data_IF_343433699923
#
_entry.id   IF_343433699923
#
_cell.length_a   1.000
_cell.length_b   1.000
_cell.length_c   1.000
_cell.angle_alpha   90.00
_cell.angle_beta   90.00
_cell.angle_gamma   90.00
#
_symmetry.space_group_name_H-M   'P 1'
#
loop_
_entity.id
_entity.type
_entity.pdbx_description
1 polymer ?
#
# COMPACT_ATOMS: atom_id res chain seq x y z
N UNK A 1 -2.64 -49.73 -42.61
CA UNK A 1 -1.70 -50.20 -41.36
C UNK A 1 -0.26 -49.55 -41.25
N UNK A 2 0.47 -49.30 -42.24
CA UNK A 2 2.21 -49.14 -42.42
C UNK A 2 2.14 -47.18 -42.62
N UNK A 3 0.93 -47.05 -43.04
CA UNK A 3 1.02 -45.87 -43.50
C UNK A 3 0.73 -44.79 -42.53
N UNK A 4 -0.38 -44.82 -41.13
CA UNK A 4 -0.09 -44.45 -40.32
C UNK A 4 0.66 -43.97 -39.21
N UNK A 5 1.50 -44.77 -39.28
CA UNK A 5 2.54 -44.51 -37.83
C UNK A 5 3.62 -43.28 -38.57
N UNK A 6 3.80 -43.39 -40.12
CA UNK A 6 4.95 -42.30 -40.66
C UNK A 6 4.02 -40.78 -40.40
N UNK A 7 2.73 -40.67 -40.12
CA UNK A 7 2.28 -39.13 -39.77
C UNK A 7 1.99 -39.43 -38.58
N UNK A 8 2.32 -40.10 -37.62
CA UNK A 8 2.20 -39.86 -36.12
C UNK A 8 3.73 -39.03 -35.78
N UNK A 9 4.92 -39.53 -36.31
CA UNK A 9 6.35 -39.62 -36.31
C UNK A 9 6.69 -38.32 -36.62
N UNK A 10 5.84 -38.12 -38.26
CA UNK A 10 6.61 -36.70 -38.57
C UNK A 10 5.91 -35.64 -37.39
N UNK A 11 4.80 -35.85 -36.92
CA UNK A 11 4.20 -34.71 -36.55
C UNK A 11 4.90 -34.58 -34.76
N UNK A 12 5.23 -35.53 -34.24
CA UNK A 12 6.24 -35.45 -33.36
C UNK A 12 7.58 -34.87 -33.47
N UNK A 13 8.08 -35.26 -34.33
CA UNK A 13 9.25 -34.57 -35.18
C UNK A 13 9.36 -33.09 -35.21
N UNK A 14 7.80 -32.68 -35.59
CA UNK A 14 7.51 -31.10 -35.96
C UNK A 14 7.73 -30.67 -34.66
N UNK A 15 6.82 -31.02 -33.89
CA UNK A 15 6.81 -30.46 -32.47
C UNK A 15 7.62 -30.15 -31.79
N UNK A 16 8.88 -31.13 -31.77
CA UNK A 16 9.80 -31.43 -31.08
C UNK A 16 10.90 -29.66 -31.21
N UNK A 17 10.57 -29.68 -32.92
CA UNK A 17 11.92 -29.05 -34.25
C UNK A 17 11.30 -27.99 -33.82
N UNK A 18 9.87 -27.47 -33.32
CA UNK A 18 9.48 -26.10 -33.22
C UNK A 18 9.59 -26.12 -31.76
N UNK A 19 9.80 -26.98 -30.91
CA UNK A 19 9.65 -26.29 -29.35
C UNK A 19 11.45 -26.54 -29.12
N UNK A 20 12.74 -27.10 -29.87
CA UNK A 20 13.49 -27.00 -30.16
C UNK A 20 13.98 -25.75 -30.65
N UNK A 21 14.11 -25.13 -31.98
CA UNK A 21 13.62 -23.44 -32.36
C UNK A 21 13.48 -22.50 -31.54
N UNK A 22 12.16 -22.79 -30.68
CA UNK A 22 11.90 -21.76 -29.56
C UNK A 22 12.81 -21.72 -28.79
N UNK A 23 13.10 -22.93 -28.01
CA UNK A 23 14.03 -22.98 -27.07
C UNK A 23 15.61 -22.55 -27.34
N UNK A 24 16.14 -22.53 -28.58
CA UNK A 24 17.27 -22.04 -29.31
C UNK A 24 17.12 -20.47 -29.59
N UNK A 25 15.80 -20.19 -29.42
CA UNK A 25 15.67 -18.98 -29.77
C UNK A 25 15.42 -17.50 -28.75
N UNK A 26 15.04 -18.44 -27.57
CA UNK A 26 15.07 -18.08 -26.47
C UNK A 26 16.56 -17.76 -25.73
N UNK A 27 16.93 -18.92 -26.00
CA UNK A 27 18.84 -18.95 -25.76
C UNK A 27 19.76 -17.74 -26.21
N UNK A 28 19.18 -17.16 -27.92
CA UNK A 28 19.71 -16.67 -28.03
C UNK A 28 19.56 -14.85 -28.28
N UNK A 29 18.32 -14.73 -27.28
CA UNK A 29 17.79 -13.64 -27.29
C UNK A 29 18.00 -13.27 -25.43
N UNK A 30 19.01 -13.90 -24.94
CA UNK A 30 19.70 -13.35 -23.69
C UNK A 30 18.98 -13.57 -22.18
N UNK A 31 18.35 -14.47 -21.64
CA UNK A 31 17.64 -14.97 -20.98
C UNK A 31 17.30 -14.22 -19.69
N UNK A 32 16.04 -13.59 -20.56
CA UNK A 32 15.13 -12.73 -19.68
C UNK A 32 13.21 -13.37 -19.85
N UNK A 33 13.29 -14.71 -19.54
CA UNK A 33 12.04 -15.18 -19.59
C UNK A 33 11.07 -14.56 -18.22
N UNK A 34 11.02 -13.41 -18.37
CA UNK A 34 9.72 -12.83 -17.96
C UNK A 34 8.51 -12.94 -17.19
N UNK A 35 8.22 -13.57 -16.39
CA UNK A 35 6.52 -14.39 -15.76
C UNK A 35 5.99 -13.52 -14.72
N UNK A 36 6.36 -12.98 -13.56
CA UNK A 36 5.81 -12.17 -13.26
C UNK A 36 5.90 -10.68 -13.52
N UNK A 37 4.68 -10.36 -12.77
CA UNK A 37 4.01 -9.19 -13.79
C UNK A 37 4.86 -8.01 -12.92
N UNK A 38 5.41 -8.21 -12.22
CA UNK A 38 6.85 -7.28 -11.51
C UNK A 38 7.97 -6.91 -12.04
N UNK A 39 8.02 -7.73 -13.33
CA UNK A 39 8.87 -7.41 -13.80
C UNK A 39 9.28 -6.61 -14.90
N UNK A 40 7.65 -6.44 -15.49
CA UNK A 40 7.17 -5.69 -17.09
C UNK A 40 6.13 -4.46 -16.56
N UNK A 41 5.08 -4.52 -15.83
CA UNK A 41 3.71 -4.15 -15.37
C UNK A 41 3.94 -3.41 -14.40
N UNK A 42 4.07 -3.59 -12.96
CA UNK A 42 3.86 -2.82 -11.65
C UNK A 42 5.08 -2.65 -11.20
N UNK A 43 4.81 -1.80 -10.41
CA UNK A 43 5.86 -1.20 -9.39
C UNK A 43 6.59 -0.16 -10.25
N UNK A 44 7.35 0.78 -9.16
CA UNK A 44 8.88 1.36 -9.82
C UNK A 44 9.86 1.23 -9.37
N UNK A 45 11.14 1.63 -10.42
CA UNK A 45 12.31 0.74 -9.88
C UNK A 45 13.16 0.96 -8.50
N UNK A 46 12.64 2.23 -8.32
CA UNK A 46 13.06 2.51 -6.78
C UNK A 46 12.80 1.57 -5.83
N UNK A 47 11.24 0.95 -5.78
CA UNK A 47 11.11 -0.12 -4.81
C UNK A 47 11.25 -0.56 -5.41
N UNK A 48 11.51 -1.94 -6.66
CA UNK A 48 11.98 -2.74 -7.02
C UNK A 48 13.81 -3.01 -6.73
N UNK A 49 14.35 -1.81 -6.43
CA UNK A 49 15.57 -2.10 -6.26
C UNK A 49 15.77 -2.36 -4.93
N UNK A 50 15.09 -1.70 -4.21
CA UNK A 50 15.39 -2.92 -2.42
C UNK A 50 15.27 -3.85 -2.45
N UNK A 51 14.89 -4.49 -3.35
CA UNK A 51 14.01 -6.14 -2.97
C UNK A 51 14.92 -7.03 -4.26
N UNK A 52 15.42 -6.21 -5.23
CA UNK A 52 16.21 -7.48 -6.03
C UNK A 52 17.52 -7.96 -5.63
N UNK A 53 17.61 -8.70 -6.64
CA UNK A 53 18.92 -9.74 -6.44
C UNK A 53 20.45 -8.65 -6.47
N UNK A 54 20.55 -7.68 -6.93
CA UNK A 54 21.77 -6.75 -6.20
C UNK A 54 21.34 -5.75 -4.96
N UNK A 55 20.16 -5.40 -4.92
CA UNK A 55 19.89 -4.46 -3.82
C UNK A 55 20.04 -5.71 -2.45
N UNK A 56 19.61 -6.75 -2.33
CA UNK A 56 19.70 -7.71 -1.16
C UNK A 56 21.07 -8.11 -1.56
N UNK A 57 21.90 -8.37 -2.07
CA UNK A 57 23.36 -8.42 -2.19
C UNK A 57 24.00 -7.37 -1.26
N UNK A 58 24.22 -5.75 -1.93
CA UNK A 58 24.55 -4.87 -1.19
C UNK A 58 24.25 -4.77 0.21
N UNK A 59 22.76 -5.28 0.90
CA UNK A 59 22.72 -5.26 1.76
C UNK A 59 23.73 -6.27 3.03
N UNK A 60 23.62 -7.41 2.23
CA UNK A 60 24.69 -8.45 2.55
C UNK A 60 25.82 -8.36 2.93
N UNK A 61 26.60 -7.24 1.80
CA UNK A 61 27.87 -6.75 2.28
C UNK A 61 27.80 -5.94 3.30
N UNK A 62 26.66 -4.90 3.26
CA UNK A 62 27.00 -3.91 4.27
C UNK A 62 26.99 -4.39 6.03
N UNK A 63 26.49 -5.59 5.94
CA UNK A 63 26.43 -6.34 7.09
C UNK A 63 27.39 -7.05 7.58
N UNK A 64 27.71 -7.41 6.78
CA UNK A 64 29.27 -8.73 6.76
C UNK A 64 30.53 -7.25 7.55
N UNK A 65 30.15 -5.69 6.74
CA UNK A 65 31.34 -5.06 6.81
C UNK A 65 31.37 -4.50 7.87
N UNK A 66 29.62 -4.38 8.67
CA UNK A 66 29.28 -4.25 9.85
C UNK A 66 30.24 -4.98 10.69
N UNK A 67 30.04 -6.31 11.01
CA UNK A 67 30.81 -7.26 11.57
C UNK A 67 31.94 -6.97 11.67
N UNK A 68 32.66 -7.09 10.79
CA UNK A 68 34.14 -6.77 11.13
C UNK A 68 34.79 -5.39 11.68
N UNK A 69 34.04 -4.28 10.87
CA UNK A 69 34.23 -3.28 11.65
C UNK A 69 33.63 -3.31 13.70
N UNK A 70 32.79 -4.14 13.91
CA UNK A 70 32.58 -4.27 15.23
C UNK A 70 33.85 -5.20 16.08
N UNK A 71 33.93 -6.45 15.24
CA UNK A 71 35.49 -6.97 15.95
C UNK A 71 36.48 -6.04 15.97
N UNK A 72 36.50 -5.07 15.09
CA UNK A 72 38.06 -4.10 15.13
C UNK A 72 37.55 -2.95 16.24
N UNK A 73 36.45 -2.45 16.56
CA UNK A 73 36.13 -1.97 17.87
C UNK A 73 36.54 -2.23 19.09
N UNK A 74 36.15 -4.01 19.37
CA UNK A 74 36.54 -5.20 19.79
C UNK A 74 37.92 -5.40 20.22
N UNK A 75 39.17 -4.84 19.27
CA UNK A 75 39.95 -5.60 19.25
C UNK A 75 40.68 -6.84 18.30
N UNK A 76 39.96 -7.64 18.19
CA UNK A 76 39.62 -8.84 17.72
C UNK A 76 40.05 -8.98 15.92
N UNK A 77 39.97 -7.68 15.39
CA UNK A 77 40.29 -7.75 14.20
C UNK A 77 40.86 -6.94 13.97
N UNK A 78 42.32 -6.61 13.13
CA UNK A 78 43.03 -5.20 13.42
C UNK A 78 42.58 -3.96 12.40
N UNK A 79 42.76 -2.81 12.45
CA UNK A 79 42.35 -2.09 11.76
C UNK A 79 42.78 -2.08 9.93
N UNK A 80 44.10 -2.80 9.59
CA UNK A 80 44.63 -2.79 8.38
C UNK A 80 43.56 -4.09 7.97
N UNK A 81 42.95 -5.35 8.21
CA UNK A 81 42.20 -6.05 8.07
C UNK A 81 40.51 -5.72 7.81
N UNK A 82 40.28 -4.30 8.31
CA UNK A 82 39.01 -4.63 8.80
C UNK A 82 39.07 -3.26 7.34
N UNK A 83 40.17 -2.50 6.96
CA UNK A 83 40.36 -1.28 5.84
C UNK A 83 39.76 -2.04 4.82
N UNK A 84 40.76 -3.48 4.74
CA UNK A 84 40.83 -4.08 3.53
C UNK A 84 39.11 -4.46 3.55
N UNK A 85 38.67 -5.04 4.06
CA UNK A 85 37.42 -5.87 4.25
C UNK A 85 36.29 -4.29 3.54
N UNK A 86 36.49 -3.12 4.07
CA UNK A 86 35.69 -2.33 4.28
C UNK A 86 36.26 -1.99 2.55
N UNK A 87 37.31 -1.80 1.82
CA UNK A 87 37.25 -1.81 0.65
C UNK A 87 36.70 -2.65 -0.71
N UNK A 88 36.96 -4.04 -0.35
CA UNK A 88 35.76 -4.64 -0.77
C UNK A 88 34.87 -5.07 -0.68
N UNK A 89 33.96 -4.83 0.38
CA UNK A 89 32.82 -5.05 0.58
C UNK A 89 31.74 -4.27 0.32
N UNK A 90 31.84 -4.04 -1.32
CA UNK A 90 30.68 -3.34 -2.77
C UNK A 90 30.36 -4.44 -3.77
N UNK A 91 29.25 -4.06 -4.12
CA UNK A 91 29.00 -5.00 -5.62
C UNK A 91 29.89 -4.61 -6.66
N UNK A 92 30.60 -3.81 -6.60
CA UNK A 92 31.46 -3.59 -8.32
C UNK A 92 33.09 -4.77 -8.02
N UNK A 93 33.20 -5.01 -6.67
CA UNK A 93 34.40 -5.43 -6.23
C UNK A 93 33.78 -7.20 -5.94
N UNK A 94 33.20 -7.40 -5.09
CA UNK A 94 32.04 -8.48 -4.73
C UNK A 94 31.22 -9.02 -5.62
N UNK A 95 30.95 -9.46 -6.62
CA UNK A 95 29.58 -9.35 -7.74
C UNK A 95 28.37 -10.50 -7.43
N UNK A 96 27.70 -9.58 -7.32
CA UNK A 96 26.68 -10.84 -7.51
C UNK A 96 26.73 -11.81 -8.59
N UNK A 97 26.96 -11.86 -9.61
CA UNK A 97 27.22 -13.01 -10.57
C UNK A 97 28.40 -13.79 -10.03
N UNK A 98 29.84 -13.54 -9.44
CA UNK A 98 30.56 -14.41 -8.70
C UNK A 98 30.24 -15.34 -7.35
N UNK A 99 29.22 -14.50 -6.72
CA UNK A 99 28.47 -15.36 -5.42
C UNK A 99 27.46 -16.19 -5.88
N UNK A 100 26.82 -16.40 -7.06
CA UNK A 100 26.14 -17.40 -7.58
C UNK A 100 26.89 -18.04 -8.60
N UNK A 101 28.02 -17.98 -8.94
CA UNK A 101 29.05 -18.89 -9.24
C UNK A 101 29.18 -19.82 -8.28
N UNK A 102 30.04 -19.24 -7.44
CA UNK A 102 30.13 -20.21 -6.38
C UNK A 102 29.12 -20.64 -5.64
N UNK A 103 28.09 -19.89 -5.31
CA UNK A 103 26.45 -20.98 -4.89
C UNK A 103 26.25 -22.50 -5.68
N UNK A 104 27.01 -21.98 -7.09
CA UNK A 104 26.24 -23.32 -8.24
C UNK A 104 27.32 -24.57 -7.41
N UNK A 105 28.36 -24.40 -6.86
CA UNK A 105 29.05 -25.64 -6.48
C UNK A 105 28.72 -25.51 -4.67
N UNK A 106 28.27 -24.90 -3.92
CA UNK A 106 28.62 -24.78 -2.80
C UNK A 106 27.41 -25.06 -2.26
N UNK A 107 26.33 -24.77 -2.83
CA UNK A 107 24.78 -24.81 -2.95
C UNK A 107 23.69 -24.36 -1.36
N UNK A 108 24.85 -23.11 -1.27
CA UNK A 108 24.49 -22.22 0.31
C UNK A 108 25.13 -20.93 -0.16
N UNK A 109 23.75 -19.91 -0.50
CA UNK A 109 24.06 -18.27 -0.35
C UNK A 109 24.98 -17.66 0.12
N UNK A 110 24.90 -18.00 1.88
CA UNK A 110 25.88 -16.96 2.52
C UNK A 110 27.12 -17.52 2.38
N UNK A 111 27.51 -19.15 2.15
CA UNK A 111 28.71 -19.46 2.21
C UNK A 111 29.62 -19.24 0.73
N UNK A 112 28.02 -18.67 -0.56
CA UNK A 112 28.98 -18.07 -1.45
C UNK A 112 29.32 -16.93 -1.49
N UNK A 113 28.80 -15.87 -0.59
CA UNK A 113 28.96 -14.57 -0.03
C UNK A 113 30.30 -14.20 0.47
N UNK A 114 30.47 -15.25 1.48
CA UNK A 114 31.84 -15.09 2.19
C UNK A 114 33.18 -15.88 1.54
N UNK A 115 32.89 -16.93 0.98
CA UNK A 115 34.02 -17.44 -0.09
C UNK A 115 34.35 -16.17 -1.17
N UNK A 116 33.80 -15.65 -1.84
CA UNK A 116 33.56 -14.66 -2.69
C UNK A 116 34.57 -12.95 -2.34
N UNK A 117 34.04 -12.86 -1.07
CA UNK A 117 34.42 -11.53 -0.02
C UNK A 117 35.85 -12.23 0.01
N UNK A 118 36.00 -13.40 0.81
CA UNK A 118 37.20 -13.89 1.24
C UNK A 118 38.18 -14.05 -0.08
N UNK A 119 38.03 -14.24 -0.80
CA UNK A 119 38.89 -13.97 -2.35
C UNK A 119 39.67 -12.98 -2.92
N UNK A 120 38.32 -11.93 -2.56
CA UNK A 120 38.10 -10.53 -2.93
C UNK A 120 39.60 -10.19 -1.65
N UNK A 121 39.53 -10.29 -0.66
CA UNK A 121 40.23 -9.74 0.51
C UNK A 121 42.13 -10.38 0.76
N UNK A 122 41.73 -11.79 0.22
CA UNK A 122 43.21 -12.34 0.12
C UNK A 122 43.50 -12.68 1.41
N UNK A 123 44.66 -12.36 2.46
CA UNK A 123 45.31 -12.93 3.41
C UNK A 123 44.36 -11.81 4.51
N UNK A 124 43.46 -10.91 4.62
CA UNK A 124 42.50 -10.66 5.19
C UNK A 124 41.27 -11.05 5.18
N UNK A 125 40.70 -12.02 4.12
CA UNK A 125 39.56 -13.15 4.39
C UNK A 125 39.18 -14.12 5.64
N UNK A 126 40.30 -14.29 6.33
CA UNK A 126 39.94 -14.90 7.72
C UNK A 126 39.12 -14.38 8.78
N UNK A 127 38.89 -13.39 8.25
CA UNK A 127 38.07 -12.46 9.56
C UNK A 127 36.37 -12.03 8.93
N UNK A 128 36.32 -12.72 7.67
CA UNK A 128 34.82 -12.67 7.22
C UNK A 128 33.75 -13.83 7.72
N UNK A 129 33.15 -13.08 8.22
CA UNK A 129 31.65 -13.93 8.83
C UNK A 129 32.25 -14.43 10.05
N UNK A 130 32.59 -14.12 10.67
CA UNK A 130 33.71 -14.42 11.84
C UNK A 130 32.67 -14.71 13.47
N UNK A 131 32.13 -15.66 13.56
CA UNK A 131 31.61 -16.31 14.19
C UNK A 131 29.88 -16.07 14.33
N UNK A 132 29.67 -15.71 13.24
CA UNK A 132 28.61 -15.63 12.63
C UNK A 132 27.79 -16.81 12.44
N UNK A 133 26.30 -16.68 12.02
CA UNK A 133 25.59 -17.84 11.14
C UNK A 133 24.64 -16.92 10.08
N UNK A 134 24.42 -17.81 8.89
CA UNK A 134 24.01 -17.34 7.65
C UNK A 134 22.50 -16.21 8.00
N UNK A 135 21.74 -16.70 9.36
CA UNK A 135 20.92 -15.76 9.62
C UNK A 135 21.44 -14.68 10.36
N UNK A 136 22.56 -14.12 10.74
CA UNK A 136 22.65 -13.20 11.46
C UNK A 136 23.02 -12.26 10.10
N UNK A 137 22.93 -12.41 8.83
CA UNK A 137 23.76 -11.98 7.78
C UNK A 137 22.17 -11.54 6.86
N UNK A 138 21.58 -12.86 6.65
CA UNK A 138 20.12 -12.14 6.22
C UNK A 138 19.23 -11.82 6.82
N UNK A 139 18.88 -12.31 7.91
CA UNK A 139 17.99 -11.09 8.77
C UNK A 139 17.98 -9.88 8.90
N UNK A 140 19.20 -9.66 9.56
CA UNK A 140 19.95 -7.82 9.48
C UNK A 140 19.99 -7.35 7.94
N UNK A 141 20.12 -8.01 6.23
CA UNK A 141 19.81 -7.83 5.47
C UNK A 141 18.61 -7.28 5.53
N UNK A 142 18.15 -8.49 5.24
CA UNK A 142 16.25 -7.67 5.21
C UNK A 142 15.43 -6.55 6.37
N UNK A 143 16.22 -6.63 7.42
CA UNK A 143 16.06 -5.81 8.60
C UNK A 143 16.22 -4.15 7.99
N UNK A 144 17.32 -3.79 6.96
CA UNK A 144 17.97 -2.90 6.21
C UNK A 144 17.11 -2.28 4.77
N UNK A 145 16.44 -3.82 3.87
CA UNK A 145 15.58 -3.52 2.96
C UNK A 145 14.44 -3.25 3.70
N UNK A 146 13.80 -3.43 4.82
CA UNK A 146 12.29 -2.89 5.50
C UNK A 146 12.66 -1.61 6.19
N UNK A 147 13.95 -1.11 6.57
CA UNK A 147 13.98 0.49 6.78
C UNK A 147 13.97 1.05 5.63
N UNK A 148 14.57 0.58 4.18
CA UNK A 148 14.83 1.13 2.94
C UNK A 148 13.29 1.32 2.41
N UNK A 149 12.64 0.66 2.66
CA UNK A 149 11.05 0.55 2.26
C UNK A 149 10.07 1.63 2.98
N UNK A 150 9.95 1.16 4.22
CA UNK A 150 9.44 2.32 5.02
C UNK A 150 9.83 3.64 5.46
N UNK A 151 11.22 4.17 4.72
CA UNK A 151 11.44 5.12 4.43
C UNK A 151 10.79 5.98 2.78
N UNK A 152 10.62 4.98 1.56
CA UNK A 152 10.21 5.38 0.73
C UNK A 152 8.60 5.22 0.89
N UNK A 153 7.84 4.39 1.54
CA UNK A 153 6.54 4.26 2.05
C UNK A 153 6.17 5.34 2.65
N UNK A 154 6.59 6.07 3.44
CA UNK A 154 6.57 7.50 4.31
C UNK A 154 6.34 8.18 3.66
N UNK A 155 7.64 8.52 2.49
CA UNK A 155 7.39 9.72 0.90
C UNK A 155 6.30 9.44 0.54
N UNK A 156 5.93 8.66 0.11
CA UNK A 156 4.99 8.18 -1.07
C UNK A 156 3.69 8.06 -0.15
N UNK A 157 3.48 7.95 1.15
CA UNK A 157 2.41 8.26 1.99
C UNK A 157 2.05 9.88 2.45
N UNK A 158 3.26 10.38 2.50
CA UNK A 158 3.32 12.49 3.07
C UNK A 158 2.73 12.58 1.30
N UNK A 159 3.25 12.24 0.15
CA UNK A 159 2.38 13.00 -0.63
C UNK A 159 1.07 12.64 -0.86
N UNK A 160 1.02 11.40 -1.10
CA UNK A 160 -0.86 10.97 -1.37
C UNK A 160 -1.38 11.96 0.13
N UNK A 161 -1.20 11.79 1.18
CA UNK A 161 -2.01 12.58 2.36
C UNK A 161 -1.75 14.23 1.79
N UNK A 162 -0.46 14.64 1.25
CA UNK A 162 -0.87 16.11 0.93
C UNK A 162 -1.90 16.62 -0.30
N UNK A 163 -1.78 15.75 -1.53
CA UNK A 163 -2.77 15.37 -2.65
C UNK A 163 -4.45 15.15 -1.70
N UNK A 164 -4.90 14.73 -0.84
CA UNK A 164 -6.14 14.52 0.05
C UNK A 164 -6.13 15.69 0.27
N UNK A 165 -5.49 16.16 1.26
CA UNK A 165 -5.60 17.91 1.84
C UNK A 165 -6.00 18.70 0.85
N UNK A 166 -5.31 18.74 -0.70
CA UNK A 166 -5.45 19.95 -1.21
C UNK A 166 -6.69 19.76 -1.69
N UNK A 167 -7.42 18.71 -2.22
CA UNK A 167 -8.40 17.80 -2.74
C UNK A 167 -9.51 18.17 -1.65
N UNK A 168 -9.32 18.05 -0.53
CA UNK A 168 -10.61 18.35 0.61
C UNK A 168 -10.99 19.48 0.88
N UNK A 169 -9.23 20.61 0.72
CA UNK A 169 -9.58 22.48 0.73
C UNK A 169 -10.34 22.75 -0.26
N UNK A 170 -10.06 22.30 -1.74
CA UNK A 170 -10.59 22.40 -2.81
C UNK A 170 -12.37 22.31 -2.71
N UNK A 171 -12.69 21.58 -2.33
CA UNK A 171 -14.22 20.60 -2.63
C UNK A 171 -14.93 21.01 -0.97
N UNK A 172 -13.84 21.87 -0.15
CA UNK A 172 -14.75 21.93 0.90
C UNK A 172 -16.18 22.59 1.10
N UNK A 173 -16.68 23.40 0.11
CA UNK A 173 -17.79 23.46 0.37
C UNK A 173 -18.81 23.50 -0.63
N UNK A 174 -18.07 22.36 -1.71
CA UNK A 174 -18.94 21.21 -2.58
C UNK A 174 -20.44 20.97 -2.22
N UNK A 175 -21.15 21.02 -2.85
CA UNK A 175 -22.19 20.32 -2.29
C UNK A 175 -22.43 19.01 -3.24
N UNK A 176 -22.91 17.75 -2.01
CA UNK A 176 -23.60 16.73 -2.84
C UNK A 176 -24.40 15.97 -1.96
N UNK A 177 -25.21 14.96 -2.39
CA UNK A 177 -26.13 14.18 -2.03
C UNK A 177 -25.17 13.34 -1.17
N UNK A 178 -25.69 13.24 0.39
CA UNK A 178 -25.00 11.89 1.37
C UNK A 178 -25.71 11.03 0.81
N UNK A 179 -25.06 9.81 1.22
CA UNK A 179 -26.14 8.05 0.87
C UNK A 179 -25.57 7.39 1.96
N UNK A 180 -26.32 6.20 2.72
CA UNK A 180 -26.00 5.78 3.40
C UNK A 180 -27.37 4.33 3.03
N UNK A 181 -26.29 2.89 2.70
CA UNK A 181 -27.04 1.97 2.45
C UNK A 181 -27.18 2.03 0.73
N UNK A 182 -26.81 3.03 0.00
CA UNK A 182 -26.92 3.23 -1.14
C UNK A 182 -27.67 4.27 -1.67
N UNK A 183 -28.69 4.86 -0.75
CA UNK A 183 -30.22 5.34 -1.03
C UNK A 183 -29.45 7.25 -0.11
N UNK A 184 -30.62 8.22 -1.09
CA UNK A 184 -30.19 9.26 -0.51
C UNK A 184 -30.41 10.03 1.04
N UNK A 185 -29.67 10.49 1.76
CA UNK A 185 -29.93 10.66 2.89
C UNK A 185 -29.85 12.43 2.55
N UNK A 186 -29.39 13.22 4.06
CA UNK A 186 -29.09 14.22 4.04
C UNK A 186 -27.86 15.29 2.95
N UNK A 187 -28.14 16.17 2.67
CA UNK A 187 -27.14 16.90 2.22
C UNK A 187 -25.81 17.16 2.92
N UNK A 188 -24.19 16.91 2.06
CA UNK A 188 -22.75 16.57 2.65
C UNK A 188 -22.47 17.68 1.85
N UNK A 189 -20.75 18.15 2.40
CA UNK A 189 -19.75 18.23 0.87
C UNK A 189 -19.16 17.22 0.57
N UNK A 190 -18.61 17.75 -0.44
CA UNK A 190 -17.11 16.37 -1.02
C UNK A 190 -16.03 16.70 -0.03
N UNK A 191 -15.62 17.49 -0.05
CA UNK A 191 -15.03 18.06 0.94
C UNK A 191 -14.70 17.51 2.36
N UNK A 192 -15.85 17.24 3.14
CA UNK A 192 -15.91 16.48 4.15
C UNK A 192 -15.76 14.78 3.66
N UNK A 193 -16.52 14.43 2.97
CA UNK A 193 -16.05 13.09 2.06
C UNK A 193 -14.37 12.47 2.28
N UNK A 194 -14.14 13.58 1.52
CA UNK A 194 -12.17 13.74 1.41
C UNK A 194 -11.15 14.30 2.70
N UNK A 195 -12.19 14.00 3.58
CA UNK A 195 -11.55 14.44 4.90
C UNK A 195 -11.78 13.27 5.77
N UNK A 196 -12.74 12.56 5.65
CA UNK A 196 -12.72 11.66 6.51
C UNK A 196 -11.97 10.13 5.90
N UNK A 197 -11.44 10.26 4.07
CA UNK A 197 -9.89 9.80 3.91
C UNK A 197 -8.47 10.55 4.27
N UNK A 198 -8.39 11.73 4.50
CA UNK A 198 -7.10 12.78 5.27
C UNK A 198 -7.09 12.17 6.47
N UNK A 199 -7.90 11.59 7.57
CA UNK A 199 -7.70 11.84 9.08
C UNK A 199 -7.64 9.82 9.04
N UNK A 200 -7.64 9.29 8.17
CA UNK A 200 -7.48 7.71 7.87
C UNK A 200 -5.88 7.29 7.33
N UNK A 201 -5.53 8.22 6.34
CA UNK A 201 -4.24 8.09 6.10
C UNK A 201 -3.44 8.80 7.06
N UNK A 202 -3.58 9.99 7.59
CA UNK A 202 -2.76 10.61 8.61
C UNK A 202 -2.60 9.37 9.78
N UNK A 203 -3.66 8.45 10.07
CA UNK A 203 -3.20 7.12 11.19
C UNK A 203 -2.56 6.36 10.47
N UNK A 204 -2.60 5.96 9.61
CA UNK A 204 -1.99 5.13 8.50
C UNK A 204 0.03 4.93 9.28
N UNK A 205 0.17 7.17 8.56
CA UNK A 205 1.51 7.66 8.92
C UNK A 205 2.06 7.53 10.29
N UNK A 206 1.33 7.25 11.43
CA UNK A 206 1.28 7.44 13.02
C UNK A 206 2.00 5.77 13.48
N UNK A 207 1.02 5.07 12.49
CA UNK A 207 1.27 3.94 13.35
C UNK A 207 2.11 2.98 12.52
N UNK A 208 2.82 3.97 11.02
CA UNK A 208 4.46 3.37 10.66
C UNK A 208 5.55 3.76 11.13
N UNK A 209 4.80 5.24 12.16
CA UNK A 209 6.26 5.73 13.03
C UNK A 209 6.37 4.68 13.92
N UNK A 210 5.16 4.27 14.49
CA UNK A 210 4.90 3.57 15.82
C UNK A 210 5.72 1.82 15.89
N UNK A 211 5.55 1.48 14.51
CA UNK A 211 5.81 -0.05 14.28
C UNK A 211 7.11 0.16 14.20
N UNK A 212 7.83 1.01 13.76
CA UNK A 212 9.28 1.22 12.52
C UNK A 212 10.05 0.41 13.61
N UNK A 213 10.47 0.94 15.24
CA UNK A 213 11.17 0.22 15.88
C UNK A 213 11.31 -1.26 15.98
N UNK A 214 10.08 -1.94 16.00
CA UNK A 214 9.62 -3.24 16.23
C UNK A 214 10.22 -4.47 14.87
N UNK A 215 10.05 -3.25 13.96
CA UNK A 215 10.26 -4.18 12.37
C UNK A 215 11.52 -3.99 12.19
N UNK A 216 12.26 -3.02 12.06
CA UNK A 216 13.52 -2.92 11.76
C UNK A 216 14.97 -2.92 12.59
N UNK A 217 14.78 -4.53 12.72
CA UNK A 217 15.56 -5.44 13.93
C UNK A 217 16.41 -6.30 13.26
N UNK A 218 17.66 -6.18 13.14
CA UNK A 218 19.14 -7.11 13.18
C UNK A 218 18.76 -8.36 14.01
N UNK A 219 20.26 -9.52 14.10
CA UNK A 219 20.64 -9.80 15.31
C UNK A 219 22.04 -10.09 14.90
N UNK A 220 22.96 -10.62 15.95
CA UNK A 220 23.93 -11.48 15.95
C UNK A 220 24.34 -12.31 16.75
N UNK A 221 23.44 -13.17 17.41
CA UNK A 221 23.57 -14.31 18.72
C UNK A 221 23.68 -15.37 18.36
N UNK A 222 24.25 -15.93 16.95
CA UNK A 222 24.68 -16.83 16.04
C UNK A 222 23.50 -17.77 15.99
N UNK A 223 24.39 -19.40 16.07
CA UNK A 223 23.29 -20.37 15.11
C UNK A 223 21.67 -20.59 15.95
N UNK A 224 21.84 -20.14 17.38
CA UNK A 224 20.51 -20.42 18.26
C UNK A 224 20.20 -19.54 18.63
N UNK A 225 21.12 -18.14 18.69
CA UNK A 225 20.63 -16.74 20.06
C UNK A 225 21.22 -16.68 21.06
N UNK A 226 22.38 -17.95 21.05
CA UNK A 226 23.03 -17.80 22.87
C UNK A 226 23.99 -16.98 22.51
N UNK A 227 24.89 -16.51 21.78
CA UNK A 227 26.11 -15.48 21.43
C UNK A 227 27.32 -16.74 21.86
N UNK A 228 27.04 -17.92 21.82
CA UNK A 228 28.41 -18.55 22.24
C UNK A 228 29.49 -18.49 21.32
N UNK A 229 29.30 -18.32 20.10
CA UNK A 229 30.86 -17.96 19.41
C UNK A 229 31.28 -17.06 19.71
N UNK A 230 30.55 -15.94 20.11
CA UNK A 230 31.05 -14.47 20.18
C UNK A 230 32.00 -14.11 21.75
N UNK A 231 31.44 -15.51 22.52
CA UNK A 231 31.88 -15.59 24.29
C UNK A 231 31.19 -14.45 24.97
N UNK A 232 32.37 -13.65 26.10
CA UNK A 232 31.65 -12.41 27.07
C UNK A 232 31.38 -11.63 26.30
N UNK A 233 31.92 -11.02 24.70
CA UNK A 233 31.58 -9.89 24.25
C UNK A 233 29.90 -9.53 23.18
N UNK A 234 29.32 -10.95 23.47
CA UNK A 234 28.23 -11.20 22.29
C UNK A 234 27.02 -9.74 22.20
N UNK A 235 26.83 -9.57 23.88
CA UNK A 235 25.28 -8.43 23.53
C UNK A 235 26.44 -6.99 23.47
N UNK A 236 27.47 -6.79 23.62
CA UNK A 236 28.52 -5.71 22.50
C UNK A 236 28.60 -5.75 21.77
N UNK A 237 29.11 -6.89 20.55
CA UNK A 237 29.36 -7.29 19.16
C UNK A 237 28.13 -6.37 18.74
N UNK A 238 26.71 -7.33 19.50
CA UNK A 238 25.46 -7.53 18.69
C UNK A 238 25.28 -5.57 18.51
N UNK A 239 25.24 -5.08 19.66
CA UNK A 239 24.65 -3.45 20.25
C UNK A 239 25.62 -2.79 18.61
N UNK A 240 26.71 -3.26 18.73
CA UNK A 240 27.55 -2.09 17.98
C UNK A 240 27.56 -1.96 16.61
N UNK A 241 27.12 -3.90 16.00
CA UNK A 241 26.58 -4.31 14.72
C UNK A 241 25.20 -3.31 14.52
N UNK A 242 24.56 -3.44 15.20
CA UNK A 242 23.23 -2.55 15.13
C UNK A 242 23.22 -1.30 15.14
N UNK A 243 24.09 -0.40 16.11
CA UNK A 243 24.52 0.56 15.89
C UNK A 243 25.23 1.30 14.70
N UNK A 244 25.56 0.42 14.35
CA UNK A 244 26.51 0.82 12.60
C UNK A 244 25.38 0.83 11.98
N UNK A 245 24.34 -0.26 11.75
CA UNK A 245 23.72 -0.45 10.62
C UNK A 245 22.46 0.32 10.84
N UNK A 246 22.06 1.31 12.40
CA UNK A 246 21.02 1.70 12.01
C UNK A 246 19.34 1.04 12.09
N UNK A 247 20.02 -0.39 13.19
CA UNK A 247 18.82 -0.91 13.23
C UNK A 247 18.70 -1.22 14.67
N UNK A 248 17.32 -1.98 15.15
CA UNK A 248 17.14 -2.71 16.84
C UNK A 248 17.93 -3.28 17.29
N UNK A 249 18.13 -3.12 18.48
CA UNK A 249 18.64 -4.62 19.23
C UNK A 249 17.67 -5.43 19.88
N UNK A 250 17.73 -6.94 19.13
CA UNK A 250 16.35 -7.49 20.10
C UNK A 250 16.94 -7.75 21.36
N UNK A 251 16.10 -7.88 22.43
CA UNK A 251 16.32 -8.72 23.73
C UNK A 251 17.01 -10.52 23.32
N UNK A 252 15.87 -11.35 22.70
CA UNK A 252 16.32 -12.37 22.51
C UNK A 252 15.71 -12.75 21.30
N UNK A 253 16.63 -13.76 20.60
CA UNK A 253 16.16 -14.49 19.56
C UNK A 253 16.67 -15.98 19.20
N UNK A 254 16.09 -16.55 18.36
CA UNK A 254 16.68 -17.76 17.94
C UNK A 254 17.14 -17.90 16.83
N UNK A 255 17.73 -18.70 16.59
CA UNK A 255 18.98 -18.56 15.13
C UNK A 255 18.03 -17.29 13.72
N UNK A 256 17.19 -16.90 14.27
CA UNK A 256 16.21 -16.09 13.67
C UNK A 256 15.32 -14.51 14.20
N UNK A 257 15.11 -13.58 13.64
CA UNK A 257 14.37 -12.71 14.49
C UNK A 257 13.09 -13.23 14.47
N UNK A 258 12.26 -12.68 15.81
CA UNK A 258 11.19 -13.08 15.72
C UNK A 258 10.17 -12.82 14.58
N UNK A 259 9.18 -13.55 13.87
CA UNK A 259 8.01 -13.09 12.03
C UNK A 259 7.17 -12.90 12.69
N UNK A 260 6.81 -13.17 14.17
CA UNK A 260 5.78 -11.46 14.39
C UNK A 260 5.67 -9.69 13.91
N UNK A 261 7.39 -9.72 13.94
CA UNK A 261 7.59 -8.32 13.08
C UNK A 261 7.21 -8.15 12.13
N UNK A 262 7.29 -9.06 10.84
CA UNK A 262 6.83 -8.87 9.46
C UNK A 262 5.87 -9.15 9.36
N UNK A 263 4.90 -10.00 10.46
CA UNK A 263 3.50 -9.75 10.18
C UNK A 263 3.24 -8.09 10.51
N UNK A 264 3.43 -7.72 11.55
CA UNK A 264 2.93 -6.56 11.91
C UNK A 264 3.17 -5.59 10.69
N UNK A 265 4.08 -5.34 10.12
CA UNK A 265 4.67 -4.50 8.64
C UNK A 265 3.64 -4.95 7.46
N UNK A 266 3.47 -6.45 7.41
CA UNK A 266 2.17 -6.80 6.38
C UNK A 266 0.83 -6.59 6.61
N UNK A 267 0.71 -6.68 7.75
CA UNK A 267 -0.48 -6.78 8.19
C UNK A 267 -0.78 -5.19 8.25
N UNK A 268 -0.06 -4.07 8.68
CA UNK A 268 0.12 -2.43 8.39
C UNK A 268 -0.27 -2.23 6.56
N UNK A 269 1.05 -2.98 5.71
CA UNK A 269 0.40 -2.98 4.27
C UNK A 269 -0.76 -3.32 3.17
N UNK A 270 -1.30 -4.38 4.33
CA UNK A 270 -2.30 -4.91 4.06
C UNK A 270 -3.67 -3.62 4.47
N UNK A 271 -3.81 -2.73 5.50
CA UNK A 271 -4.68 -1.79 6.47
C UNK A 271 -4.67 -0.81 4.86
N UNK A 272 -3.15 -0.43 5.13
CA UNK A 272 -3.43 0.93 3.78
C UNK A 272 -3.75 0.13 2.58
N UNK A 273 -3.58 -0.82 1.71
CA UNK A 273 -4.07 -1.11 0.82
C UNK A 273 -5.63 -1.13 1.13
N UNK A 274 -6.15 -1.57 1.93
CA UNK A 274 -7.69 -1.22 2.07
C UNK A 274 -8.40 -0.20 2.34
N UNK A 275 -7.89 0.91 2.69
CA UNK A 275 -7.57 2.51 2.84
C UNK A 275 -8.15 2.38 1.44
N UNK A 276 -6.33 2.62 0.91
CA UNK A 276 -6.43 2.81 -0.64
C UNK A 276 -7.71 2.25 -1.90
N UNK A 277 -8.15 1.25 -1.44
CA UNK A 277 -9.44 0.82 -2.24
C UNK A 277 -10.79 1.67 -1.91
N UNK A 278 -10.92 1.68 -0.81
CA UNK A 278 -12.20 2.51 -0.23
C UNK A 278 -12.39 3.20 -0.54
N UNK A 279 -10.90 4.42 -0.68
CA UNK A 279 -11.14 5.42 -1.81
C UNK A 279 -11.33 5.10 -2.87
N UNK A 280 -10.57 4.94 -3.77
CA UNK A 280 -10.77 4.42 -5.08
C UNK A 280 -12.19 3.87 -5.65
N UNK A 281 -12.49 2.86 -4.22
CA UNK A 281 -14.17 2.40 -5.27
C UNK A 281 -14.82 3.37 -5.04
N UNK A 282 -15.43 3.97 -3.90
CA UNK A 282 -16.35 5.77 -3.84
C UNK A 282 -15.65 6.75 -5.06
N UNK A 283 -14.78 6.55 -5.43
CA UNK A 283 -14.06 7.06 -6.79
C UNK A 283 -15.29 6.26 -7.76
N UNK A 284 -15.02 5.03 -8.20
CA UNK A 284 -15.27 4.76 -9.53
C UNK A 284 -17.01 3.97 -9.05
N UNK A 285 -17.51 4.52 -7.94
CA UNK A 285 -18.83 4.19 -7.57
C UNK A 285 -19.00 5.76 -7.82
N UNK A 286 -19.01 7.10 -7.43
CA UNK A 286 -19.30 8.11 -7.65
C UNK A 286 -19.35 8.36 -9.66
N UNK A 287 -18.10 7.72 -10.15
CA UNK A 287 -18.59 8.08 -11.37
C UNK A 287 -19.01 7.21 -12.22
N UNK A 288 -20.48 6.49 -11.69
CA UNK A 288 -21.23 5.43 -12.69
C UNK A 288 -22.35 6.09 -13.12
N UNK A 289 -22.57 5.64 -14.12
CA UNK A 289 -23.32 6.84 -15.84
C UNK A 289 -24.52 7.45 -14.99
N UNK A 290 -25.45 6.94 -14.11
CA UNK A 290 -26.28 7.00 -13.36
C UNK A 290 -25.95 8.45 -11.80
N UNK A 291 -24.82 8.11 -11.42
CA UNK A 291 -24.56 9.04 -10.65
C UNK A 291 -23.70 10.34 -11.63
N UNK A 292 -22.59 10.00 -11.99
CA UNK A 292 -21.60 10.63 -12.26
C UNK A 292 -21.27 12.01 -11.85
N UNK A 293 -20.84 12.50 -10.66
CA UNK A 293 -20.54 13.26 -9.59
C UNK A 293 -19.29 13.45 -9.49
N UNK A 294 -18.37 12.45 -10.29
CA UNK A 294 -16.48 12.62 -10.45
C UNK A 294 -16.23 11.74 -11.42
N UNK A 295 -15.20 11.58 -11.93
CA UNK A 295 -14.05 11.18 -12.87
C UNK A 295 -12.97 10.91 -13.12
N UNK A 296 -12.09 9.88 -12.86
CA UNK A 296 -10.79 10.04 -13.01
C UNK A 296 -10.53 10.72 -14.35
N UNK A 297 -9.27 11.06 -13.99
CA UNK A 297 -8.99 12.01 -15.24
C UNK A 297 -8.53 11.27 -16.57
N UNK A 298 -9.13 11.49 -17.67
CA UNK A 298 -8.84 11.27 -18.81
C UNK A 298 -7.98 12.33 -19.90
N UNK A 299 -7.07 11.41 -20.60
CA UNK A 299 -6.32 11.91 -21.83
C UNK A 299 -7.15 11.79 -22.79
N UNK A 300 -7.81 12.42 -23.55
CA UNK A 300 -8.67 12.19 -25.02
C UNK A 300 -7.67 12.55 -25.92
N UNK A 301 -6.78 12.70 -26.32
CA UNK A 301 -5.78 12.90 -26.83
C UNK A 301 -5.02 11.50 -27.38
N UNK A 302 -4.79 11.11 -26.04
CA UNK A 302 -3.42 9.72 -26.23
C UNK A 302 -4.62 8.65 -25.77
N UNK A 303 -5.50 8.35 -24.80
CA UNK A 303 -6.26 7.10 -24.45
C UNK A 303 -7.25 6.91 -24.89
N UNK A 304 -7.36 6.01 -25.16
CA UNK A 304 -8.69 5.10 -25.68
C UNK A 304 -9.35 4.45 -24.53
N UNK A 305 -10.52 4.82 -24.75
CA UNK A 305 -11.37 4.36 -23.44
C UNK A 305 -12.42 3.24 -23.36
N UNK A 306 -12.86 2.54 -25.03
CA UNK A 306 -12.85 1.76 -25.33
C UNK A 306 -12.32 0.91 -26.46
N UNK A 307 -12.45 0.21 -27.05
CA UNK A 307 -12.30 -0.46 -28.41
C UNK A 307 -13.00 -0.19 -29.53
N UNK A 308 -14.14 0.00 -29.22
CA UNK A 308 -15.65 -0.01 -29.64
C UNK A 308 -16.45 1.27 -29.44
N UNK A 309 -16.72 1.68 -28.37
CA UNK A 309 -17.36 3.10 -27.79
C UNK A 309 -16.47 4.02 -27.42
N UNK A 310 -15.78 5.28 -28.39
CA UNK A 310 -15.55 6.34 -28.14
C UNK A 310 -15.63 7.36 -27.09
N UNK A 311 -17.02 7.28 -26.74
CA UNK A 311 -17.68 8.30 -25.46
C UNK A 311 -17.49 7.66 -24.11
N UNK A 312 -17.24 6.31 -24.09
CA UNK A 312 -16.72 5.58 -22.81
C UNK A 312 -15.26 5.82 -21.96
N UNK A 313 -15.65 6.65 -20.73
CA UNK A 313 -13.75 6.68 -19.80
C UNK A 313 -14.65 5.81 -18.51
N UNK A 314 -13.45 5.07 -18.73
CA UNK A 314 -13.41 3.53 -17.29
C UNK A 314 -12.40 3.88 -16.85
N UNK A 315 -12.64 3.95 -15.50
CA UNK A 315 -12.13 4.13 -14.52
C UNK A 315 -11.07 3.50 -14.16
N UNK A 316 -10.07 3.09 -15.20
CA UNK A 316 -8.81 1.73 -15.28
C UNK A 316 -7.99 2.11 -14.73
N UNK A 317 -7.29 3.09 -13.71
CA UNK A 317 -6.28 3.52 -12.84
C UNK A 317 -6.85 2.87 -11.47
N UNK A 318 -8.07 3.69 -10.86
CA UNK A 318 -8.82 3.11 -9.90
C UNK A 318 -9.08 1.50 -9.62
N UNK A 319 -9.39 1.15 -10.88
CA UNK A 319 -9.99 -0.83 -11.23
C UNK A 319 -8.64 -1.24 -11.05
N UNK A 320 -7.30 -1.44 -11.53
CA UNK A 320 -6.35 -1.21 -11.56
C UNK A 320 -5.32 -1.29 -10.01
N UNK A 321 -5.82 -0.65 -9.34
CA UNK A 321 -5.47 -0.18 -7.89
C UNK A 321 -5.94 -0.86 -6.96
N UNK A 322 -7.56 -1.53 -7.24
CA UNK A 322 -8.45 -2.26 -6.24
C UNK A 322 -8.38 -3.52 -6.67
N UNK A 323 -7.84 -4.14 -7.98
CA UNK A 323 -7.32 -5.20 -8.32
C UNK A 323 -6.08 -5.60 -7.22
N UNK A 324 -5.18 -4.95 -7.12
CA UNK A 324 -3.80 -4.79 -6.56
C UNK A 324 -3.86 -5.10 -5.05
N UNK A 325 -4.81 -4.32 -4.77
CA UNK A 325 -4.46 -4.49 -3.08
C UNK A 325 -5.28 -5.57 -2.79
N UNK A 326 -6.12 -6.17 -3.54
CA UNK A 326 -6.70 -7.91 -3.23
C UNK A 326 -5.22 -8.63 -2.90
N UNK A 327 -4.46 -8.67 -3.65
CA UNK A 327 -2.69 -9.06 -3.65
C UNK A 327 -2.18 -8.84 -2.42
N UNK A 328 -1.84 -7.37 -2.02
CA UNK A 328 -1.57 -7.17 -1.11
C UNK A 328 -1.90 -7.25 0.21
N UNK A 329 -3.25 -7.71 0.27
CA UNK A 329 -3.89 -8.11 1.43
C UNK A 329 -4.26 -10.09 1.64
N UNK A 330 -3.60 -10.60 0.63
CA UNK A 330 -3.60 -12.10 0.50
C UNK A 330 -2.44 -12.13 1.02
N UNK A 331 -1.12 -11.73 0.99
CA UNK A 331 -0.30 -12.18 1.85
C UNK A 331 0.10 -12.12 3.54
N UNK A 332 -0.71 -11.26 3.89
CA UNK A 332 -1.19 -11.64 5.42
C UNK A 332 -1.24 -13.42 5.42
N UNK A 333 -1.71 -13.99 4.86
CA UNK A 333 -1.97 -15.40 5.65
C UNK A 333 -0.68 -15.87 5.50
N UNK A 334 0.29 -16.08 4.11
CA UNK A 334 1.70 -17.31 4.58
C UNK A 334 2.12 -16.15 5.83
N UNK A 335 2.42 -14.81 5.39
CA UNK A 335 3.24 -14.20 6.58
C UNK A 335 2.55 -14.24 7.69
N UNK A 336 1.44 -15.12 8.25
CA UNK A 336 1.18 -15.67 9.64
C UNK A 336 2.03 -17.21 9.80
N UNK A 337 1.95 -17.88 8.42
CA UNK A 337 2.06 -19.23 8.36
C UNK A 337 3.69 -19.26 8.74
N UNK A 338 4.73 -18.09 8.26
CA UNK A 338 5.64 -17.95 8.15
C UNK A 338 6.95 -17.74 9.58
N UNK A 339 5.43 -17.60 10.66
CA UNK A 339 6.03 -17.30 12.07
C UNK A 339 5.85 -18.81 12.89
N UNK A 340 5.36 -19.88 12.17
CA UNK A 340 5.48 -21.31 13.10
C UNK A 340 6.38 -22.05 12.45
N UNK A 341 7.51 -21.79 13.20
CA UNK A 341 8.96 -22.32 13.08
C UNK A 341 9.07 -23.84 13.72
N UNK A 342 9.78 -24.86 13.19
CA UNK A 342 10.30 -25.40 14.36
C UNK A 342 11.41 -25.25 15.26
N UNK A 343 11.90 -25.89 16.62
CA UNK A 343 12.62 -25.36 17.34
C UNK A 343 12.71 -24.15 17.04
N UNK A 344 14.74 -23.67 17.07
CA UNK A 344 15.39 -22.23 17.19
C UNK A 344 15.42 -21.77 15.95
N UNK A 345 14.57 -22.70 14.22
CA UNK A 345 14.49 -22.37 13.06
C UNK A 345 14.31 -23.61 11.84
N UNK A 346 13.71 -24.05 11.00
CA UNK A 346 13.60 -24.80 10.20
C UNK A 346 13.27 -23.66 8.87
N UNK A 347 13.30 -23.98 7.88
CA UNK A 347 13.51 -23.18 6.31
C UNK A 347 11.86 -23.55 5.59
N UNK A 348 11.33 -23.43 6.35
CA UNK A 348 9.55 -23.17 5.82
C UNK A 348 8.90 -22.16 5.32
N UNK A 349 9.79 -20.98 6.30
CA UNK A 349 9.53 -19.53 5.63
C UNK A 349 10.17 -18.83 4.76
N UNK A 350 11.46 -19.96 4.50
CA UNK A 350 12.70 -18.69 3.62
C UNK A 350 11.98 -18.49 2.51
N UNK A 351 11.32 -19.51 1.79
CA UNK A 351 11.11 -19.01 0.48
C UNK A 351 9.53 -18.07 -0.08
N UNK A 352 8.24 -18.74 1.34
CA UNK A 352 7.06 -17.74 1.09
C UNK A 352 8.16 -16.51 1.54
N UNK A 353 8.80 -15.99 2.45
CA UNK A 353 8.75 -14.64 2.92
C UNK A 353 9.56 -13.78 1.80
N UNK A 354 10.45 -14.64 0.56
CA UNK A 354 10.83 -14.04 -0.65
C UNK A 354 9.45 -13.05 -1.67
N UNK A 355 8.38 -13.60 -1.28
CA UNK A 355 6.99 -13.35 -2.10
C UNK A 355 6.53 -12.37 -0.81
N UNK A 356 6.43 -12.60 0.34
CA UNK A 356 5.44 -12.04 1.09
C UNK A 356 5.71 -10.79 1.76
N UNK A 357 7.03 -10.66 1.82
CA UNK A 357 7.85 -8.90 1.94
C UNK A 357 7.86 -8.42 0.49
N UNK A 358 8.88 -8.53 -0.34
CA UNK A 358 8.85 -7.74 -1.20
C UNK A 358 7.85 -7.55 -2.40
N UNK A 359 6.51 -8.31 -2.74
CA UNK A 359 5.51 -8.09 -3.52
C UNK A 359 4.66 -7.04 -2.41
N UNK A 360 4.36 -7.13 -1.25
CA UNK A 360 3.74 -6.78 -0.39
C UNK A 360 3.97 -5.14 -1.03
N UNK A 361 5.26 -4.69 -0.27
CA UNK A 361 6.20 -3.73 -0.65
C UNK A 361 5.87 -2.85 -2.07
N UNK A 362 6.28 -3.61 -2.73
CA UNK A 362 6.49 -2.94 -4.30
C UNK A 362 5.01 -2.64 -5.06
N UNK A 363 3.94 -3.66 -4.55
CA UNK A 363 3.05 -3.35 -4.80
C UNK A 363 2.08 -2.62 -4.36
N UNK A 364 1.91 -2.06 -2.71
CA UNK A 364 1.26 -1.16 -1.99
C UNK A 364 2.29 0.28 -2.24
N UNK A 365 3.59 0.68 -3.13
CA UNK A 365 4.51 1.60 -3.46
C UNK A 365 3.11 2.00 -4.71
N UNK A 366 3.12 0.77 -5.65
CA UNK A 366 2.73 1.08 -6.95
C UNK A 366 0.94 1.62 -6.97
N UNK A 367 0.29 1.02 -5.52
CA UNK A 367 -1.17 1.39 -5.66
C UNK A 367 -1.47 2.59 -4.85
N UNK A 368 -0.29 3.27 -3.81
CA UNK A 368 -0.71 4.41 -3.24
C UNK A 368 -0.34 5.48 -4.72
N UNK A 369 0.81 5.47 -5.46
CA UNK A 369 1.45 6.08 -6.83
C UNK A 369 -0.32 6.43 -7.33
N UNK A 370 -0.62 5.07 -7.64
CA UNK A 370 -1.87 4.89 -8.55
C UNK A 370 -3.54 5.80 -7.69
N UNK A 371 -3.43 5.96 -6.66
CA UNK A 371 -4.35 6.56 -5.49
C UNK A 371 -4.06 7.77 -5.74
N UNK A 372 -2.60 8.58 -5.33
CA UNK A 372 -2.01 10.01 -6.18
C UNK A 372 -1.98 10.62 -6.96
N UNK A 373 -2.02 9.80 -7.99
CA UNK A 373 -2.58 9.84 -9.36
C UNK A 373 -4.16 10.40 -10.01
N UNK A 374 -5.05 9.49 -9.68
CA UNK A 374 -6.32 9.44 -9.39
C UNK A 374 -6.67 10.91 -8.85
N UNK A 375 -6.23 10.71 -7.51
CA UNK A 375 -7.41 12.18 -6.47
C UNK A 375 -6.54 13.01 -7.22
N UNK A 376 -5.05 12.95 -7.62
CA UNK A 376 -4.68 14.65 -7.78
C UNK A 376 -4.94 15.24 -9.47
N UNK A 377 -5.74 14.43 -10.31
CA UNK A 377 -6.38 15.05 -11.30
C UNK A 377 -7.91 14.56 -11.77
N UNK A 378 -8.58 14.54 -10.05
CA UNK A 378 -9.96 13.98 -9.97
C UNK A 378 -10.78 15.19 -10.63
N UNK A 379 -11.46 14.52 -11.23
CA UNK A 379 -12.79 15.65 -12.09
C UNK A 379 -13.59 15.79 -10.74
N UNK A 380 -14.13 16.58 -10.44
CA UNK A 380 -15.58 17.20 -9.98
C UNK A 380 -16.60 17.58 -10.60
N UNK A 381 -17.88 17.52 -10.60
CA UNK A 381 -18.76 17.69 -10.91
C UNK A 381 -20.14 18.40 -10.42
N UNK A 382 -19.78 19.28 -9.60
CA UNK A 382 -21.03 20.35 -8.95
C UNK A 382 -22.05 20.50 -9.09
N UNK A 383 -22.05 20.70 -10.55
CA UNK A 383 -23.38 20.71 -10.95
C UNK A 383 -23.86 19.82 -11.13
N UNK A 384 -23.81 18.67 -11.66
CA UNK A 384 -24.03 17.60 -11.31
C UNK A 384 -24.66 16.87 -9.93
N UNK A 385 -23.84 16.99 -9.35
CA UNK A 385 -23.86 16.52 -7.50
C UNK A 385 -25.09 17.60 -7.21
N UNK A 386 -25.53 18.81 -6.85
CA UNK A 386 -26.34 20.05 -7.34
C UNK A 386 -27.85 19.07 -7.63
N UNK A 387 -27.49 18.39 -9.24
CA UNK A 387 -28.92 18.25 -9.76
C UNK A 387 -29.34 16.35 -8.78
N UNK A 388 -28.20 16.03 -8.82
CA UNK A 388 -28.41 14.54 -8.04
C UNK A 388 -29.74 14.57 -6.64
N UNK A 389 -29.58 16.20 -5.69
CA UNK A 389 -29.79 16.51 -5.02
C UNK A 389 -31.46 16.96 -5.16
N UNK A 390 -31.69 17.44 -6.10
CA UNK A 390 -32.55 18.21 -7.09
C UNK A 390 -33.62 16.92 -7.28
N UNK A 391 -33.23 16.34 -7.91
CA UNK A 391 -33.83 14.84 -8.43
C UNK A 391 -34.09 14.44 -7.24
N UNK A 392 -34.25 14.43 -6.47
CA UNK A 392 -34.90 14.39 -4.74
C UNK A 392 -36.26 14.71 -4.75
N UNK A 393 -36.71 15.60 -5.21
CA UNK A 393 -37.81 16.05 -5.12
C UNK A 393 -37.96 16.85 -3.90
N UNK A 394 -37.11 17.48 -2.78
CA UNK A 394 -36.83 17.85 -1.81
C UNK A 394 -37.43 16.74 -0.67
N UNK A 395 -37.08 15.66 -0.78
CA UNK A 395 -37.41 14.57 0.58
C UNK A 395 -36.05 14.52 1.39
N UNK A 396 -34.70 14.94 0.61
CA UNK A 396 -33.72 14.94 1.36
C UNK A 396 -33.60 16.47 2.60
N UNK A 397 -34.18 17.19 2.28
CA UNK A 397 -34.68 17.96 3.02
C UNK A 397 -36.13 18.11 4.47
N UNK A 398 -36.14 16.44 4.32
CA UNK A 398 -37.52 16.59 5.16
C UNK A 398 -36.93 16.43 6.97
N UNK A 399 -35.53 15.99 6.97
CA UNK A 399 -34.89 15.94 8.39
C UNK A 399 -34.98 17.66 8.92
N UNK A 400 -34.52 18.16 8.13
CA UNK A 400 -33.99 19.96 8.22
C UNK A 400 -35.46 20.74 8.57
N UNK A 401 -36.46 20.25 7.64
CA UNK A 401 -37.68 20.40 7.76
C UNK A 401 -38.66 19.93 9.38
N UNK A 402 -38.25 19.05 9.74
CA UNK A 402 -39.18 18.35 10.68
C UNK A 402 -38.12 18.91 12.58
N UNK A 403 -37.11 19.25 12.20
CA UNK A 403 -36.49 19.72 13.65
C UNK A 403 -37.07 21.53 13.37
N UNK A 404 -36.53 22.14 12.32
CA UNK A 404 -37.44 23.34 11.94
C UNK A 404 -39.08 23.66 12.51
N UNK A 405 -39.82 22.38 12.41
CA UNK A 405 -41.17 22.79 13.09
C UNK A 405 -40.65 22.41 14.50
N UNK A 406 -40.22 21.23 15.24
CA UNK A 406 -40.24 21.34 16.43
C UNK A 406 -39.46 22.40 17.26
N UNK A 407 -38.22 23.35 16.56
CA UNK A 407 -37.94 24.93 17.07
C UNK A 407 -38.79 25.67 17.10
N UNK A 408 -39.80 25.19 16.30
CA UNK A 408 -40.66 26.86 16.28
C UNK A 408 -42.31 26.08 17.11
N UNK A 409 -42.01 24.73 17.91
CA UNK A 409 -43.31 24.88 18.51
C UNK A 409 -44.06 23.78 18.35
N UNK A 410 -43.95 22.92 17.45
CA UNK A 410 -44.69 21.66 16.68
C UNK A 410 -44.15 20.26 17.72
N UNK A 411 -45.36 19.64 18.45
CA UNK A 411 -44.91 18.63 19.04
C UNK A 411 -44.01 17.61 18.08
N UNK A 412 -43.19 16.71 18.81
CA UNK A 412 -42.22 16.27 17.58
C UNK A 412 -42.64 15.19 17.03
N UNK A 413 -43.85 14.36 17.64
CA UNK A 413 -44.73 13.16 16.73
C UNK A 413 -45.92 14.09 16.04
N UNK A 414 -46.16 15.02 16.08
CA UNK A 414 -47.03 15.81 15.20
C UNK A 414 -46.06 16.40 13.82
N UNK A 415 -44.58 16.43 14.08
CA UNK A 415 -44.06 17.01 13.20
C UNK A 415 -43.59 16.02 12.17
N UNK A 416 -43.32 14.75 12.86
CA UNK A 416 -43.14 13.29 12.09
C UNK A 416 -44.24 12.75 11.49
N UNK A 417 -45.54 13.25 11.55
CA UNK A 417 -46.76 12.39 11.18
C UNK A 417 -47.06 13.49 9.85
N UNK A 418 -46.94 14.68 10.34
CA UNK A 418 -47.04 15.84 8.99
C UNK A 418 -46.50 15.59 7.78
N UNK A 419 -44.74 15.73 8.41
CA UNK A 419 -43.71 15.25 6.97
C UNK A 419 -44.07 13.59 6.62
N UNK A 420 -44.29 12.72 7.38
CA UNK A 420 -44.26 11.55 6.63
C UNK A 420 -45.47 11.22 5.72
N UNK A 421 -46.66 12.22 6.39
CA UNK A 421 -47.97 11.99 5.09
C UNK A 421 -47.19 13.18 4.15
N UNK A 422 -46.90 13.86 3.88
CA UNK A 422 -46.42 14.85 3.25
C UNK A 422 -45.37 14.77 2.07
N UNK A 423 -44.45 13.50 3.06
CA UNK A 423 -43.45 12.71 2.15
C UNK A 423 -43.67 11.39 0.98
N UNK A 424 -44.44 10.81 1.59
CA UNK A 424 -45.57 9.64 1.03
C UNK A 424 -46.50 10.45 0.02
N UNK A 425 -47.07 11.23 -0.03
CA UNK A 425 -47.78 12.39 -1.19
C UNK A 425 -46.59 12.55 -2.08
N UNK A 426 -45.58 13.68 -1.94
CA UNK A 426 -44.64 13.57 -3.23
C UNK A 426 -43.74 12.54 -3.38
N UNK A 427 -43.94 11.04 -3.00
CA UNK A 427 -43.37 9.83 -3.72
C UNK A 427 -44.29 9.63 -4.46
N UNK A 428 -45.89 9.26 -4.15
CA UNK A 428 -46.40 8.71 -4.78
C UNK A 428 -47.28 10.35 -6.41
N UNK A 429 -47.31 11.13 -6.00
CA UNK A 429 -47.23 11.95 -6.97
C UNK A 429 -46.60 12.24 -7.82
N UNK A 430 -45.15 12.31 -7.55
CA UNK A 430 -44.03 12.78 -8.10
C UNK A 430 -43.72 14.29 -8.04
N UNK A 431 -44.10 15.21 -7.13
CA UNK A 431 -44.65 16.37 -7.27
C UNK A 431 -43.20 17.08 -5.76
N UNK A 432 -43.16 17.82 -5.68
CA UNK A 432 -41.48 18.53 -5.27
C UNK A 432 -42.26 18.61 -3.65
N UNK A 433 -41.70 18.14 -2.58
CA UNK A 433 -41.71 18.14 -1.01
C UNK A 433 -42.28 19.36 -0.75
N UNK A 434 -41.10 20.30 -0.77
CA UNK A 434 -41.40 21.75 -0.47
C UNK A 434 -42.49 22.39 -1.26
N UNK A 435 -43.17 22.30 -2.33
CA UNK A 435 -44.60 22.64 -2.65
C UNK A 435 -45.88 22.13 -1.90
N UNK A 436 -45.26 20.90 -1.57
CA UNK A 436 -46.27 19.96 -0.71
C UNK A 436 -46.62 20.26 0.66
N UNK A 437 -45.62 20.95 1.23
CA UNK A 437 -45.29 21.81 2.86
C UNK A 437 -46.10 22.94 2.46
N UNK A 438 -45.58 23.67 1.42
CA UNK A 438 -46.48 24.94 1.27
C UNK A 438 -47.93 25.23 1.12
N UNK A 439 -48.42 23.97 1.00
CA UNK A 439 -49.81 23.76 0.65
C UNK A 439 -50.43 23.17 2.28
N UNK A 440 -50.00 23.12 3.20
CA UNK A 440 -49.81 22.33 4.39
C UNK A 440 -50.50 23.23 5.42
N UNK A 441 -51.38 23.23 5.69
CA UNK A 441 -51.96 24.37 6.42
C UNK A 441 -51.11 24.13 7.72
N UNK A 442 -50.64 23.05 8.14
CA UNK A 442 -50.18 23.23 9.84
C UNK A 442 -48.60 23.55 9.12
N UNK A 443 -48.00 23.34 8.38
CA UNK A 443 -47.21 24.04 7.96
C UNK A 443 -46.66 25.93 7.96
N UNK A 444 -47.44 25.81 6.52
CA UNK A 444 -48.07 27.11 6.34
C UNK A 444 -48.59 28.52 7.77
N UNK A 445 -49.00 27.78 8.50
CA UNK A 445 -49.10 28.36 9.85
C UNK A 445 -47.63 29.06 10.83
N UNK A 446 -46.70 28.37 10.59
CA UNK A 446 -45.49 28.50 10.94
C UNK A 446 -44.28 28.88 10.04
N UNK A 447 -44.33 28.72 9.48
CA UNK A 447 -43.47 29.26 8.13
C UNK A 447 -44.25 30.17 7.15
N UNK A 448 -43.69 31.46 6.54
CA UNK A 448 -43.97 31.95 5.06
C UNK A 448 -43.25 30.88 4.01
N UNK A 449 -43.86 30.96 2.26
CA UNK A 449 -43.37 30.63 1.50
C UNK A 449 -41.75 30.55 1.33
N UNK A 450 -41.08 31.99 2.01
CA UNK A 450 -39.99 32.34 1.52
C UNK A 450 -38.92 31.89 2.71
N UNK A 451 -39.68 31.14 4.32
CA UNK A 451 -38.75 31.08 5.33
C UNK A 451 -38.78 29.30 4.62
N UNK A 452 -39.34 28.56 4.32
CA UNK A 452 -39.69 27.38 4.02
C UNK A 452 -38.60 27.00 2.59
N UNK A 453 -38.81 27.89 1.76
CA UNK A 453 -37.64 27.76 0.42
C UNK A 453 -36.12 28.19 0.99
N UNK A 454 -36.06 29.04 1.90
CA UNK A 454 -34.74 28.94 2.45
C UNK A 454 -34.40 27.80 3.56
N UNK A 455 -35.07 27.06 3.89
CA UNK A 455 -34.98 25.57 4.97
C UNK A 455 -34.99 24.92 3.61
N UNK A 456 -35.34 24.81 2.39
CA UNK A 456 -34.99 23.94 0.94
C UNK A 456 -33.60 23.71 0.83
N UNK A 457 -32.84 24.77 0.98
CA UNK A 457 -31.60 25.21 0.35
C UNK A 457 -30.73 23.76 0.63
N UNK A 458 -29.96 22.99 0.61
CA UNK A 458 -29.04 22.12 0.51
C UNK A 458 -27.87 22.54 1.97
N UNK A 459 -27.52 23.68 1.14
CA UNK A 459 -26.61 24.64 1.84
C UNK A 459 -26.82 24.77 3.07
N UNK A 460 -28.15 25.02 3.63
CA UNK A 460 -29.00 25.59 4.85
C UNK A 460 -28.48 24.18 6.08
N UNK A 461 -28.73 22.62 5.43
CA UNK A 461 -28.20 21.42 6.20
C UNK A 461 -26.94 20.76 6.25
N UNK A 462 -25.49 21.31 6.22
CA UNK A 462 -24.26 20.89 5.75
C UNK A 462 -23.96 20.68 7.51
N UNK A 463 -24.92 21.16 8.66
CA UNK A 463 -23.96 21.55 9.48
C UNK A 463 -22.13 22.03 9.54
N UNK A 464 -21.46 21.12 10.65
CA UNK A 464 -19.80 21.09 10.43
C UNK A 464 -18.74 20.59 9.72
N UNK A 465 -19.65 20.37 8.42
CA UNK A 465 -18.94 19.91 7.19
C UNK A 465 -17.63 20.75 6.94
N UNK A 466 -17.93 22.11 6.87
CA UNK A 466 -16.56 23.16 6.49
C UNK A 466 -15.33 22.84 7.58
N UNK A 467 -16.02 23.04 8.71
CA UNK A 467 -14.98 22.97 10.21
C UNK A 467 -14.22 21.51 10.18
N UNK A 468 -15.47 20.58 10.06
CA UNK A 468 -14.57 19.00 10.39
C UNK A 468 -13.33 19.61 8.88
N UNK A 469 -13.75 19.30 8.09
CA UNK A 469 -12.38 19.42 6.62
C UNK A 469 -11.15 20.23 7.32
N UNK A 470 -11.33 21.59 7.45
CA UNK A 470 -10.46 22.44 7.95
C UNK A 470 -9.83 21.92 9.57
N UNK A 471 -10.63 21.47 10.35
CA UNK A 471 -9.27 20.71 11.25
C UNK A 471 -9.10 19.33 10.90
N UNK A 472 -9.82 18.70 10.19
CA UNK A 472 -8.99 17.31 9.85
C UNK A 472 -7.54 17.70 8.94
N UNK A 473 -7.27 18.32 7.73
CA UNK A 473 -6.29 18.80 6.84
C UNK A 473 -5.28 19.55 7.79
N UNK A 474 -5.64 20.28 8.64
CA UNK A 474 -4.90 21.13 9.69
C UNK A 474 -4.01 20.41 10.43
N UNK A 475 -4.89 19.27 11.08
CA UNK A 475 -4.07 17.85 12.14
C UNK A 475 -2.79 17.15 10.96
N UNK A 476 -3.71 17.02 9.50
CA UNK A 476 -2.82 16.26 8.98
C UNK A 476 -1.37 16.90 8.14
N UNK A 477 -1.39 17.99 7.90
CA UNK A 477 -0.49 18.74 7.29
C UNK A 477 0.95 18.88 8.27
N UNK A 478 0.52 18.27 9.86
CA UNK A 478 1.85 18.42 10.84
C UNK A 478 2.43 17.63 10.49
N UNK A 479 1.72 16.16 9.70
CA UNK A 479 2.48 15.04 9.41
C UNK A 479 3.27 14.92 8.37
N UNK A 480 3.20 15.78 7.39
CA UNK A 480 3.26 16.05 5.89
C UNK A 480 5.17 16.76 6.01
#
# INVERSE_FOLDING_TARGET
MVLEEFGILQKFNYQHRVIIKHVKHLAIMGNNVTVSPLDYRYGRDEAKSIWSREGRHERQLDVERALIWAHCQLGRVSPEDYDKVAEIAKPEIVTADRVDEIERETRHDIMALTKAMAEAAGDSGWCIHLGATSNDIVDSAVALQIRDSINLQQDTLKKLLSTMCDLAERERDTVMLGRTHGQAAVPITFGLKVAVWVDEFRRHLDRLDELTPRVITGKFLGAVGTGAAQGENAFELQNLIMQNLGLETPIATTQVVGRDRYIEWVSWMANVSTSIEKALQEVRNLQRSEIAEVGEYFDAEKQVGSSTMAHKKNPITAENACGLARIVRSMIIPSYENALLWHERDLANSSAERFTLSHSMILLDDIIIKCDKVLSKLGVDSERMLYNIKAQNGLVMAEKLMIALVDNGMPRDDAHEVLRSASMNAINTGEDLEDICARSDAISKIFTRQELSDLFKPESHLGFSGEIVDQAVKIARERI
#
